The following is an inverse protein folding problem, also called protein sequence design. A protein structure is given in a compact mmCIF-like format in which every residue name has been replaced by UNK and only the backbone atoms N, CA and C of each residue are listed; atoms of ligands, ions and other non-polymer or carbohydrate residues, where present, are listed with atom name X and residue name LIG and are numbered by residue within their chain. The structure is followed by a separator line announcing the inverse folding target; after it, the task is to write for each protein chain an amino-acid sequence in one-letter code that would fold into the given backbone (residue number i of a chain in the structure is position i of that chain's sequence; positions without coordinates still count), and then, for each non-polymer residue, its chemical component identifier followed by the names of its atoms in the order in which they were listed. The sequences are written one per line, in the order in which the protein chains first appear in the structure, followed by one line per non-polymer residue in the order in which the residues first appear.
data_IF_481070839929
#
_entry.id   IF_481070839929
#
_cell.length_a   1.000
_cell.length_b   1.000
_cell.length_c   1.000
_cell.angle_alpha   90.00
_cell.angle_beta   90.00
_cell.angle_gamma   90.00
#
_symmetry.space_group_name_H-M   'P 1'
#
loop_
_entity.id
_entity.type
_entity.pdbx_description
1 polymer ?
#
# COMPACT_ATOMS: atom_id res chain seq x y z
N UNK A 1 11.54 -5.46 -20.35
CA UNK A 1 10.73 -4.36 -20.55
C UNK A 1 9.39 -4.28 -18.79
N UNK A 2 9.91 -3.03 -18.20
CA UNK A 2 8.93 -2.64 -16.96
C UNK A 2 7.68 -1.88 -17.33
N UNK A 3 6.22 -2.97 -16.54
CA UNK A 3 5.34 -2.41 -17.15
C UNK A 3 4.81 -1.76 -15.72
N UNK A 4 4.27 -0.72 -15.64
CA UNK A 4 3.53 -0.25 -14.98
C UNK A 4 2.21 -0.36 -14.97
N UNK A 5 1.92 -0.78 -13.25
CA UNK A 5 -0.07 -0.86 -13.20
C UNK A 5 -0.39 -0.12 -12.06
N UNK A 6 -1.20 1.11 -12.46
CA UNK A 6 -1.78 2.00 -11.38
C UNK A 6 -3.31 1.55 -11.18
N UNK A 7 -3.33 1.31 -9.96
CA UNK A 7 -4.55 1.16 -9.48
C UNK A 7 -5.09 2.08 -9.20
N UNK A 8 -6.47 2.94 -8.91
CA UNK A 8 -7.02 4.05 -8.53
C UNK A 8 -8.18 3.19 -7.45
N UNK A 9 -8.51 3.57 -6.38
CA UNK A 9 -9.04 2.68 -5.54
C UNK A 9 -10.41 4.34 -4.97
N UNK A 10 -11.65 3.77 -4.80
CA UNK A 10 -12.83 4.64 -4.79
C UNK A 10 -13.34 4.19 -3.57
N UNK A 11 -13.66 4.34 -2.42
CA UNK A 11 -14.55 3.55 -1.37
C UNK A 11 -13.94 3.31 -0.26
N UNK A 12 -14.30 2.05 0.39
CA UNK A 12 -14.00 1.62 1.60
C UNK A 12 -14.07 0.93 1.83
N UNK A 13 -13.24 0.09 3.27
CA UNK A 13 -13.10 -1.14 3.33
C UNK A 13 -14.83 -1.98 4.18
N UNK A 14 -15.57 -1.12 4.45
CA UNK A 14 -16.59 -1.31 4.42
C UNK A 14 -17.95 -2.23 3.44
N UNK A 15 -17.37 -1.37 2.56
CA UNK A 15 -17.93 -1.44 1.19
C UNK A 15 -17.46 -2.06 0.27
N UNK A 16 -16.65 -2.12 0.39
CA UNK A 16 -14.97 -2.51 -1.06
C UNK A 16 -14.96 -0.90 -1.70
N UNK A 17 -14.18 -1.16 -2.50
CA UNK A 17 -13.76 -0.39 -3.54
C UNK A 17 -13.95 -0.67 -5.22
N UNK A 18 -14.04 0.67 -5.57
CA UNK A 18 -13.94 0.54 -7.10
C UNK A 18 -13.00 1.06 -7.60
N UNK A 19 -12.58 -0.07 -8.42
CA UNK A 19 -10.92 0.08 -9.42
C UNK A 19 -10.72 0.97 -10.00
N UNK A 20 -10.31 1.72 -10.77
CA UNK A 20 -9.84 2.00 -11.93
C UNK A 20 -8.27 1.50 -12.07
N UNK A 21 -8.41 1.15 -13.28
CA UNK A 21 -6.99 0.12 -13.51
C UNK A 21 -6.14 0.65 -15.10
N UNK A 22 -5.29 1.21 -15.06
CA UNK A 22 -4.10 1.71 -16.16
C UNK A 22 -2.71 0.65 -15.97
N UNK A 23 -2.63 0.34 -16.90
CA UNK A 23 -1.42 -0.80 -17.80
C UNK A 23 -0.71 -0.12 -18.80
N UNK A 24 0.30 0.73 -18.58
CA UNK A 24 1.38 0.93 -19.37
C UNK A 24 2.90 0.13 -19.04
N UNK A 25 3.73 0.55 -20.57
CA UNK A 25 5.17 0.47 -19.72
C UNK A 25 5.74 1.78 -19.43
N UNK A 26 6.61 1.71 -18.26
CA UNK A 26 7.29 2.53 -17.78
C UNK A 26 7.71 3.75 -18.13
N UNK A 27 7.32 4.74 -17.96
CA UNK A 27 7.22 6.44 -18.58
C UNK A 27 6.91 6.33 -19.71
N UNK A 28 5.57 5.43 -20.18
CA UNK A 28 4.64 5.59 -21.56
C UNK A 28 3.01 5.82 -20.92
N UNK A 29 2.39 6.42 -22.08
CA UNK A 29 1.32 6.10 -22.04
C UNK A 29 0.37 4.81 -21.99
N UNK A 30 -0.79 4.51 -21.23
CA UNK A 30 -1.16 3.71 -20.91
C UNK A 30 -2.27 2.89 -22.16
N UNK A 31 -1.56 2.22 -22.68
CA UNK A 31 -1.77 0.93 -23.47
C UNK A 31 -3.34 -0.06 -23.01
N UNK A 32 -3.86 0.04 -21.96
CA UNK A 32 -4.98 -0.78 -21.45
C UNK A 32 -5.35 -0.12 -20.41
N UNK A 33 -6.53 -0.15 -20.25
CA UNK A 33 -7.20 0.70 -18.96
C UNK A 33 -9.12 -0.25 -18.46
N UNK A 34 -9.19 -0.15 -17.15
CA UNK A 34 -10.60 -0.87 -17.71
C UNK A 34 -11.04 -0.59 -15.72
N UNK A 35 -12.04 -1.01 -15.03
CA UNK A 35 -12.62 -0.73 -13.96
C UNK A 35 -13.28 -2.52 -13.58
N UNK A 36 -13.08 -2.42 -12.22
CA UNK A 36 -12.75 -3.43 -11.87
C UNK A 36 -13.35 -3.17 -9.87
N UNK A 37 -13.74 -4.91 -9.43
CA UNK A 37 -14.79 -4.53 -7.91
C UNK A 37 -13.53 -4.88 -7.17
N UNK A 38 -12.72 -4.48 -6.21
CA UNK A 38 -11.95 -4.94 -4.94
C UNK A 38 -13.25 -4.79 -4.17
N UNK A 39 -13.85 -6.11 -3.60
CA UNK A 39 -14.90 -6.61 -2.75
C UNK A 39 -14.36 -6.79 -1.61
N UNK A 40 -15.22 -6.22 -0.58
CA UNK A 40 -14.97 -6.00 1.03
C UNK A 40 -13.60 -6.67 1.76
N UNK A 41 -13.14 -6.15 2.15
CA UNK A 41 -12.01 -6.76 3.02
C UNK A 41 -12.40 -7.95 3.62
N UNK A 42 -11.98 -8.86 3.84
CA UNK A 42 -12.98 -10.45 3.64
C UNK A 42 -12.22 -10.35 5.67
N UNK A 43 -11.60 -9.63 6.28
CA UNK A 43 -11.18 -9.56 7.55
C UNK A 43 -11.13 -7.98 8.38
N UNK A 44 -11.64 -7.58 9.23
CA UNK A 44 -11.75 -6.48 10.24
C UNK A 44 -9.80 -6.44 10.41
N UNK A 45 -9.22 -7.32 10.48
CA UNK A 45 -7.44 -6.70 10.43
C UNK A 45 -7.11 -5.65 9.50
N UNK A 46 -7.44 -5.72 8.29
CA UNK A 46 -7.25 -5.27 7.05
C UNK A 46 -6.88 -4.01 7.49
N UNK A 47 -8.11 -2.93 8.09
CA UNK A 47 -8.67 -2.00 8.56
C UNK A 47 -7.77 -1.28 9.70
N UNK A 48 -7.78 -2.28 10.76
CA UNK A 48 -6.64 -2.16 12.13
C UNK A 48 -5.10 -1.96 11.59
N UNK A 49 -4.78 -2.74 10.76
CA UNK A 49 -3.66 -2.65 10.08
C UNK A 49 -3.19 -1.36 9.19
N UNK A 50 -4.12 -1.16 9.06
CA UNK A 50 -3.92 0.35 7.74
C UNK A 50 -3.82 1.28 9.06
N UNK A 51 -5.06 1.49 10.19
CA UNK A 51 -4.75 2.30 10.88
C UNK A 51 -3.50 2.06 11.47
N UNK A 52 -3.09 1.37 11.77
CA UNK A 52 -1.92 1.15 12.80
C UNK A 52 -0.20 1.85 11.45
N UNK A 53 -0.59 1.66 10.56
CA UNK A 53 0.43 2.18 9.64
C UNK A 53 0.23 3.30 9.12
N UNK A 54 -0.90 3.99 9.26
CA UNK A 54 -0.93 5.48 8.93
C UNK A 54 -0.81 6.22 10.61
N UNK A 55 -0.88 5.65 11.94
CA UNK A 55 -0.75 6.02 12.93
C UNK A 55 0.92 6.38 12.74
N UNK A 56 1.29 4.85 12.30
CA UNK A 56 2.93 4.92 12.65
C UNK A 56 3.69 5.97 11.42
N UNK A 57 3.22 6.72 10.60
CA UNK A 57 3.52 7.51 9.70
C UNK A 57 3.40 8.90 10.13
N UNK A 58 2.49 9.00 10.45
CA UNK A 58 2.09 10.15 11.35
C UNK A 58 2.89 10.40 12.76
N UNK A 59 3.32 9.41 13.13
CA UNK A 59 4.65 9.77 14.53
C UNK A 59 5.50 9.83 13.91
N UNK A 60 6.03 9.26 12.77
CA UNK A 60 7.61 9.65 11.84
C UNK A 60 7.34 10.73 10.96
N UNK A 61 6.10 11.55 10.84
CA UNK A 61 6.10 12.53 9.76
C UNK A 61 5.91 14.27 10.42
N UNK A 62 5.31 13.66 11.50
CA UNK A 62 4.50 14.88 12.71
C UNK A 62 5.86 14.84 13.49
N UNK A 63 6.89 14.57 13.56
CA UNK A 63 8.32 15.08 14.60
C UNK A 63 8.76 15.79 13.37
N UNK A 64 8.77 17.22 13.46
CA UNK A 64 9.64 18.29 13.39
C UNK A 64 11.21 17.72 13.98
N UNK A 65 11.70 17.20 14.52
CA UNK A 65 12.55 16.64 14.91
C UNK A 65 13.59 16.43 13.50
N UNK A 66 14.72 17.65 13.51
CA UNK A 66 15.53 17.65 12.42
C UNK A 66 16.20 16.43 13.28
N UNK A 67 16.80 15.59 12.12
CA UNK A 67 17.95 14.29 13.12
C UNK A 67 19.01 14.84 13.00
N UNK A 68 19.53 14.93 14.09
CA UNK A 68 21.16 14.88 14.85
C UNK A 68 21.67 13.98 14.33
N UNK A 69 22.85 13.45 13.42
CA UNK A 69 24.00 12.75 13.32
C UNK A 69 24.82 13.18 14.92
N UNK A 70 24.48 10.85 15.44
CA UNK A 70 25.16 10.99 16.50
C UNK A 70 24.50 11.14 17.87
N UNK A 71 23.49 11.65 17.93
CA UNK A 71 22.56 11.81 19.68
C UNK A 71 22.09 10.64 20.24
N UNK A 72 22.11 10.45 21.64
CA UNK A 72 22.16 9.37 21.85
C UNK A 72 20.43 9.12 22.04
N UNK A 73 19.13 10.54 21.99
CA UNK A 73 18.44 10.21 21.92
C UNK A 73 17.47 9.48 20.40
N UNK A 74 18.37 9.11 19.88
CA UNK A 74 18.11 8.67 18.54
C UNK A 74 17.31 7.37 18.14
N UNK A 75 17.29 6.47 19.84
CA UNK A 75 17.26 5.08 20.05
C UNK A 75 15.61 5.18 19.48
N UNK A 76 14.82 6.23 20.00
CA UNK A 76 13.17 6.33 19.83
C UNK A 76 13.01 6.57 18.41
N UNK A 77 14.18 7.37 17.32
CA UNK A 77 13.56 7.40 16.01
C UNK A 77 13.57 5.98 15.00
N UNK A 78 15.14 5.50 15.67
CA UNK A 78 15.28 4.16 14.84
C UNK A 78 14.46 3.20 15.77
N UNK A 79 13.84 3.02 16.49
CA UNK A 79 12.72 2.17 16.67
C UNK A 79 11.44 2.74 16.63
N UNK A 80 11.08 4.02 16.01
CA UNK A 80 10.03 4.45 15.22
C UNK A 80 10.00 4.36 13.49
N UNK A 81 11.10 4.11 13.12
CA UNK A 81 11.60 3.81 11.77
C UNK A 81 11.37 2.10 11.70
N UNK A 82 12.05 1.72 12.66
CA UNK A 82 11.44 -0.22 12.93
C UNK A 82 10.21 -0.55 12.56
N UNK A 83 9.10 0.30 13.72
CA UNK A 83 7.99 0.51 13.90
C UNK A 83 7.20 0.54 12.43
N UNK A 84 7.77 1.66 11.89
CA UNK A 84 6.99 2.11 10.20
C UNK A 84 7.23 0.91 9.07
N UNK A 85 8.60 0.25 8.88
CA UNK A 85 8.93 -0.36 8.51
C UNK A 85 8.36 -1.63 8.52
N UNK A 86 8.17 -2.08 9.41
CA UNK A 86 7.14 -3.53 9.68
C UNK A 86 5.99 -2.90 9.80
N UNK A 87 5.24 -2.39 9.81
CA UNK A 87 3.75 -2.33 9.92
C UNK A 87 3.77 -2.06 8.65
N UNK A 88 4.70 -1.49 7.48
CA UNK A 88 4.70 -1.40 5.91
C UNK A 88 4.65 -2.56 5.32
N UNK A 89 5.99 -3.35 5.62
CA UNK A 89 5.75 -4.96 5.18
C UNK A 89 4.57 -5.23 5.86
N UNK A 90 3.75 -5.16 6.85
CA UNK A 90 2.93 -5.93 6.87
C UNK A 90 1.84 -5.61 6.40
N UNK A 91 0.97 -4.29 5.79
CA UNK A 91 0.34 -4.01 5.71
C UNK A 91 0.63 -4.70 4.19
N UNK A 92 1.71 -4.33 3.18
CA UNK A 92 2.22 -4.64 2.31
C UNK A 92 1.84 -6.19 1.61
N UNK A 93 1.94 -7.11 2.58
CA UNK A 93 1.50 -8.30 2.93
C UNK A 93 -0.37 -8.92 2.80
N UNK A 94 -0.70 -7.91 3.82
CA UNK A 94 -2.57 -8.15 3.77
C UNK A 94 -2.70 -7.87 2.83
N UNK A 95 -2.45 -6.42 2.23
CA UNK A 95 -2.73 -5.59 0.58
C UNK A 95 -2.83 -7.07 -0.75
N UNK A 96 -1.25 -7.36 -0.65
CA UNK A 96 -1.35 -8.26 -1.68
C UNK A 96 -2.29 -9.37 -1.71
N UNK A 97 -2.10 -10.07 0.16
CA UNK A 97 -3.53 -11.35 0.04
C UNK A 97 -4.46 -11.06 -1.08
N UNK A 98 -5.21 -9.97 -0.35
CA UNK A 98 -6.50 -9.39 -0.50
C UNK A 98 -6.64 -9.31 -1.89
N UNK A 99 -5.47 -8.43 -2.76
CA UNK A 99 -5.79 -8.41 -4.26
C UNK A 99 -5.55 -9.19 -5.25
N UNK A 100 -4.65 -10.69 -4.40
CA UNK A 100 -4.48 -11.76 -5.27
C UNK A 100 -5.54 -12.82 -5.17
N UNK A 101 -6.74 -12.38 -4.49
CA UNK A 101 -7.55 -13.20 -3.96
C UNK A 101 -9.28 -12.57 -4.88
N UNK A 102 -8.62 -11.55 -5.43
CA UNK A 102 -9.37 -10.66 -5.94
C UNK A 102 -9.50 -11.05 -7.49
N UNK A 103 -10.75 -10.35 -7.92
CA UNK A 103 -10.98 -10.68 -9.81
C UNK A 103 -9.87 -9.57 -10.60
N UNK A 104 -8.68 -8.51 -9.73
CA UNK A 104 -8.16 -8.33 -9.90
C UNK A 104 -7.07 -8.78 -10.33
N UNK A 105 -6.42 -10.27 -9.28
CA UNK A 105 -5.17 -11.28 -9.53
C UNK A 105 -5.37 -11.70 -10.96
N UNK A 106 -6.27 -11.49 -12.26
CA UNK A 106 -5.75 -12.13 -13.40
C UNK A 106 -4.75 -10.68 -14.47
N UNK A 107 -5.22 -9.33 -13.47
CA UNK A 107 -4.59 -8.48 -14.04
C UNK A 107 -2.90 -8.01 -13.35
N UNK A 108 -3.22 -8.36 -12.60
CA UNK A 108 -1.71 -8.14 -11.58
C UNK A 108 -0.76 -9.58 -11.92
N UNK A 109 -1.39 -10.66 -12.78
CA UNK A 109 -0.34 -11.45 -12.69
C UNK A 109 -0.47 -11.91 -14.55
N UNK A 110 -0.76 -10.74 -15.26
CA UNK A 110 -0.74 -10.58 -16.83
C UNK A 110 0.03 -10.25 -17.18
N UNK A 111 1.79 -9.68 -16.12
CA UNK A 111 2.89 -9.46 -16.81
C UNK A 111 4.14 -10.66 -16.42
N UNK A 112 3.51 -12.14 -15.90
CA UNK A 112 4.34 -12.89 -15.18
C UNK A 112 4.32 -14.24 -15.81
N UNK A 113 3.42 -14.24 -17.21
CA UNK A 113 3.91 -14.95 -18.53
C UNK A 113 4.84 -14.55 -19.30
#
# INVERSE_FOLDING_TARGET
MKILLVLKLDGDFATGFDVNWEISPDGQRPVASGISKLALAPTLDLVHIYQIWHDTCHRLGGSRIQYIPNQITNVRYAALVSEYKQAAATLSKFVNDWLNRSALSKILNMDRN
#
